data_IF_558311771282
#
_entry.id   IF_558311771282
#
_cell.length_a   1.000
_cell.length_b   1.000
_cell.length_c   1.000
_cell.angle_alpha   90.00
_cell.angle_beta   90.00
_cell.angle_gamma   90.00
#
_symmetry.space_group_name_H-M   'P 1'
#
loop_
_entity.id
_entity.type
_entity.pdbx_description
1 polymer ?
#
# COMPACT_ATOMS: atom_id res chain seq x y z
N UNK A 1 27.15 24.06 13.11
CA UNK A 1 27.57 22.83 11.96
C UNK A 1 26.15 22.14 12.54
N UNK A 2 24.56 22.28 11.60
CA UNK A 2 23.94 21.43 11.96
C UNK A 2 24.56 19.99 11.45
N UNK A 3 24.77 18.56 11.56
CA UNK A 3 24.86 17.78 10.68
C UNK A 3 23.92 17.20 10.34
N UNK A 4 23.17 16.90 8.92
CA UNK A 4 22.82 16.41 8.63
C UNK A 4 22.43 15.33 8.74
N UNK A 5 21.72 14.80 9.46
CA UNK A 5 21.99 12.82 9.71
C UNK A 5 21.06 12.66 8.14
N UNK A 6 22.18 11.76 7.23
CA UNK A 6 21.39 11.40 6.28
C UNK A 6 20.65 9.98 6.22
N UNK A 7 19.47 10.24 6.86
CA UNK A 7 18.37 9.40 6.97
C UNK A 7 18.57 8.08 5.86
N UNK A 8 18.45 7.09 5.93
CA UNK A 8 18.67 6.07 4.75
C UNK A 8 17.66 5.82 3.99
N UNK A 9 17.80 5.96 2.93
CA UNK A 9 16.82 5.62 2.10
C UNK A 9 15.82 4.62 1.63
N UNK A 10 15.98 3.41 2.47
CA UNK A 10 15.35 2.68 3.28
C UNK A 10 15.60 1.27 1.65
N UNK A 11 16.61 1.62 0.99
CA UNK A 11 17.00 0.59 0.20
C UNK A 11 16.46 1.38 -1.60
N UNK A 12 16.33 2.38 -1.79
CA UNK A 12 16.09 3.53 -2.61
C UNK A 12 17.48 4.19 -3.56
N UNK A 13 18.30 2.88 -4.11
CA UNK A 13 19.59 3.14 -4.33
C UNK A 13 19.65 4.03 -5.78
N UNK A 14 20.44 4.50 -6.62
CA UNK A 14 20.99 5.69 -7.80
C UNK A 14 20.50 4.35 -8.94
N UNK A 15 20.76 3.17 -8.68
CA UNK A 15 20.11 2.14 -9.78
C UNK A 15 18.77 1.72 -9.56
N UNK A 16 18.28 2.00 -8.73
CA UNK A 16 16.71 2.00 -8.31
C UNK A 16 16.13 2.31 -9.14
N UNK A 17 16.19 3.80 -8.71
CA UNK A 17 16.00 4.72 -9.69
C UNK A 17 15.96 5.30 -11.02
N UNK A 18 17.61 4.89 -11.26
CA UNK A 18 17.38 4.73 -12.86
C UNK A 18 16.93 3.64 -13.40
N UNK A 19 16.28 2.29 -13.03
CA UNK A 19 15.95 1.21 -13.58
C UNK A 19 13.98 1.76 -13.57
N UNK A 20 13.63 2.60 -12.52
CA UNK A 20 12.37 3.30 -12.63
C UNK A 20 12.27 4.00 -13.72
N UNK A 21 13.37 5.05 -14.15
CA UNK A 21 13.42 6.13 -15.50
C UNK A 21 13.09 5.03 -16.61
N UNK A 22 14.05 3.93 -16.84
CA UNK A 22 14.12 3.16 -17.98
C UNK A 22 12.96 2.45 -18.02
N UNK A 23 12.12 2.18 -17.26
CA UNK A 23 10.41 1.55 -17.43
C UNK A 23 9.49 2.24 -17.67
N UNK A 24 9.92 3.53 -17.29
CA UNK A 24 8.79 4.85 -17.04
C UNK A 24 7.59 4.42 -18.53
N UNK A 25 8.12 4.50 -19.62
CA UNK A 25 7.49 4.41 -20.64
C UNK A 25 6.75 2.77 -20.85
N UNK A 26 7.48 1.56 -20.55
CA UNK A 26 6.75 0.28 -19.91
C UNK A 26 5.68 0.91 -19.41
N UNK A 27 5.46 1.43 -17.94
CA UNK A 27 4.71 1.46 -17.43
C UNK A 27 3.51 2.32 -17.84
N UNK A 28 3.58 3.42 -18.31
CA UNK A 28 2.61 3.45 -18.96
C UNK A 28 1.83 3.39 -20.40
N UNK A 29 2.62 2.69 -21.11
CA UNK A 29 2.17 2.04 -21.87
C UNK A 29 0.77 0.48 -21.44
N UNK A 30 1.63 -0.08 -20.29
CA UNK A 30 0.78 -0.93 -19.74
C UNK A 30 -0.22 -0.60 -18.79
N UNK A 31 -0.09 0.65 -18.36
CA UNK A 31 -1.26 1.50 -17.64
C UNK A 31 -1.07 0.82 -15.86
N UNK A 32 0.06 0.47 -15.62
CA UNK A 32 0.64 -0.50 -14.36
C UNK A 32 2.12 -0.59 -13.57
N UNK A 33 2.51 -1.01 -13.03
CA UNK A 33 3.34 -0.89 -12.50
C UNK A 33 4.40 -2.31 -13.12
N UNK A 34 5.69 -2.42 -13.70
CA UNK A 34 5.92 -3.52 -14.39
C UNK A 34 6.20 -4.25 -13.12
N UNK A 35 6.26 -5.93 -13.48
CA UNK A 35 6.19 -6.70 -12.57
C UNK A 35 7.82 -6.58 -12.04
N UNK A 36 8.75 -6.59 -12.47
CA UNK A 36 10.09 -6.62 -12.26
C UNK A 36 10.60 -4.98 -10.99
N UNK A 37 9.64 -3.81 -11.32
CA UNK A 37 9.49 -2.98 -10.61
C UNK A 37 8.99 -3.22 -9.07
N UNK A 38 8.03 -4.26 -9.25
CA UNK A 38 7.51 -4.53 -8.21
C UNK A 38 8.00 -5.52 -7.29
N UNK A 39 8.66 -6.48 -8.06
CA UNK A 39 9.52 -6.96 -7.07
C UNK A 39 10.96 -6.92 -6.47
N UNK A 40 11.32 -5.79 -7.51
CA UNK A 40 12.29 -5.19 -6.73
C UNK A 40 11.86 -4.12 -5.41
N UNK A 41 10.30 -3.41 -5.78
CA UNK A 41 10.34 -2.81 -4.72
C UNK A 41 10.41 -3.70 -3.15
N UNK A 42 9.62 -5.12 -3.54
CA UNK A 42 9.41 -6.23 -2.03
C UNK A 42 10.26 -6.29 -1.39
N UNK A 43 11.64 -5.69 -2.33
CA UNK A 43 13.45 -5.97 -1.86
C UNK A 43 13.52 -5.00 -0.88
N UNK A 44 13.08 -3.85 -1.26
CA UNK A 44 13.54 -2.40 -0.43
C UNK A 44 12.77 -2.46 1.13
N UNK A 45 13.90 -1.70 1.73
CA UNK A 45 13.38 -1.43 3.47
C UNK A 45 12.13 -0.72 3.15
N UNK A 46 11.72 0.31 1.78
CA UNK A 46 10.70 0.81 2.00
C UNK A 46 9.23 0.68 1.93
N UNK A 47 9.26 -0.76 1.09
CA UNK A 47 7.94 -1.66 1.46
C UNK A 47 7.40 -2.01 3.26
N UNK A 48 8.30 -2.57 3.88
CA UNK A 48 8.16 -2.54 5.26
C UNK A 48 8.21 -1.72 6.21
N UNK A 49 8.69 -0.31 5.67
CA UNK A 49 9.12 0.85 6.58
C UNK A 49 8.16 1.47 7.85
N UNK A 50 6.88 1.45 7.38
CA UNK A 50 5.54 1.70 8.08
C UNK A 50 5.11 0.40 8.82
N UNK A 51 5.51 -0.77 8.88
CA UNK A 51 5.01 -2.06 9.21
C UNK A 51 5.09 -1.97 10.34
N UNK A 52 4.59 -2.53 11.54
CA UNK A 52 5.17 -2.78 12.38
C UNK A 52 5.93 -3.94 12.90
N UNK A 53 6.85 -3.65 14.13
CA UNK A 53 7.94 -4.33 14.14
C UNK A 53 7.62 -5.95 14.31
N UNK A 54 6.08 -6.38 14.83
CA UNK A 54 5.43 -7.40 15.25
C UNK A 54 5.69 -8.38 13.99
N UNK A 55 5.38 -7.42 12.83
CA UNK A 55 5.12 -8.04 11.47
C UNK A 55 6.36 -8.18 10.76
N UNK A 56 7.02 -8.08 11.25
CA UNK A 56 8.66 -7.66 10.21
C UNK A 56 9.04 -6.43 9.76
N UNK A 57 7.90 -5.34 10.02
CA UNK A 57 8.44 -3.95 9.89
C UNK A 57 9.73 -3.41 10.26
N UNK A 58 9.81 -1.95 10.23
CA UNK A 58 10.99 -1.19 10.80
C UNK A 58 9.78 -0.09 11.89
N UNK A 59 8.58 -0.38 11.76
CA UNK A 59 7.99 0.71 12.64
C UNK A 59 8.38 2.29 12.32
N UNK A 60 9.12 2.77 11.76
CA UNK A 60 9.22 4.03 11.33
C UNK A 60 8.22 5.16 11.20
N UNK A 61 8.46 6.11 11.43
CA UNK A 61 7.68 7.55 11.39
C UNK A 61 7.22 8.08 9.65
N UNK A 62 5.94 8.38 9.51
CA UNK A 62 5.62 9.33 8.34
C UNK A 62 7.29 10.04 7.84
N UNK A 63 7.21 10.83 8.57
CA UNK A 63 8.44 11.62 8.13
C UNK A 63 9.56 11.22 7.01
N UNK A 64 9.90 9.67 7.72
CA UNK A 64 11.02 8.95 7.16
C UNK A 64 10.59 8.33 5.27
N UNK A 65 9.49 8.35 5.27
CA UNK A 65 8.57 7.75 4.03
C UNK A 65 8.63 8.82 3.04
N UNK A 66 8.89 9.86 3.34
CA UNK A 66 8.81 11.64 2.36
C UNK A 66 10.05 11.11 1.50
N UNK A 67 11.73 11.44 1.83
CA UNK A 67 12.36 10.96 1.42
C UNK A 67 12.66 10.64 0.13
N UNK A 68 12.55 8.82 0.47
CA UNK A 68 12.56 7.77 -0.32
C UNK A 68 11.50 8.09 -1.68
N UNK A 69 10.34 8.55 -1.42
CA UNK A 69 9.40 8.67 -2.51
C UNK A 69 9.55 10.14 -3.52
N UNK A 70 9.94 11.01 -2.77
CA UNK A 70 10.83 12.38 -3.68
C UNK A 70 12.33 11.60 -4.28
N UNK A 71 13.13 10.73 -3.75
CA UNK A 71 14.16 10.56 -4.69
C UNK A 71 13.36 9.90 -5.75
N UNK A 72 12.31 8.48 -5.58
CA UNK A 72 11.99 7.67 -6.14
C UNK A 72 11.03 8.46 -7.74
N UNK A 73 10.92 9.97 -7.36
CA UNK A 73 9.54 10.32 -8.18
C UNK A 73 11.24 11.34 -9.42
N UNK A 74 12.25 11.20 -8.74
CA UNK A 74 12.94 11.59 -10.12
C UNK A 74 13.58 10.50 -11.17
N UNK A 75 13.17 9.65 -10.69
CA UNK A 75 13.46 8.58 -11.65
C UNK A 75 11.71 8.24 -12.67
N UNK A 76 10.89 7.92 -11.40
CA UNK A 76 9.51 7.59 -12.05
C UNK A 76 8.47 8.48 -11.34
N UNK A 77 7.81 9.79 -11.71
CA UNK A 77 6.85 10.15 -10.50
C UNK A 77 5.71 9.37 -10.59
N UNK A 78 5.04 8.52 -11.32
CA UNK A 78 3.89 7.62 -11.58
C UNK A 78 4.51 6.23 -10.57
N UNK A 79 5.33 5.58 -10.77
CA UNK A 79 6.03 4.61 -10.21
C UNK A 79 6.09 4.70 -8.41
N UNK A 80 6.85 6.39 -8.14
CA UNK A 80 7.13 6.62 -6.80
C UNK A 80 5.97 7.05 -6.55
N UNK A 81 4.42 7.65 -6.90
CA UNK A 81 3.30 7.33 -6.58
C UNK A 81 2.89 6.07 -5.81
N UNK A 82 2.85 5.43 -6.90
CA UNK A 82 2.13 3.88 -6.31
C UNK A 82 2.87 2.87 -5.55
N UNK A 83 3.95 3.29 -5.89
CA UNK A 83 5.52 2.21 -4.53
C UNK A 83 5.02 3.15 -2.89
N UNK A 84 4.71 4.48 -3.51
CA UNK A 84 4.54 4.74 -1.90
C UNK A 84 3.41 4.60 -1.30
N UNK A 85 2.76 4.59 -1.93
CA UNK A 85 1.03 3.97 -1.70
C UNK A 85 1.20 2.66 -0.44
N UNK A 86 1.56 1.72 -1.43
CA UNK A 86 1.78 0.56 -1.07
C UNK A 86 2.30 0.20 0.24
N UNK A 87 3.64 1.06 0.87
CA UNK A 87 4.36 1.39 1.78
C UNK A 87 3.40 2.15 2.45
N UNK A 88 2.31 3.15 2.51
CA UNK A 88 1.54 3.86 3.63
C UNK A 88 0.51 2.67 4.04
N UNK A 89 0.23 2.08 3.29
CA UNK A 89 -1.38 1.29 3.33
C UNK A 89 -1.04 -0.15 3.98
N UNK A 90 0.25 -0.30 4.32
CA UNK A 90 0.77 -1.22 4.93
C UNK A 90 0.64 -0.51 6.85
N UNK A 91 0.71 0.62 6.89
CA UNK A 91 0.45 1.26 8.06
C UNK A 91 -0.73 1.10 8.30
N UNK A 92 -2.19 1.96 7.17
CA UNK A 92 -3.15 1.97 7.43
C UNK A 92 -3.95 0.47 7.98
N UNK A 93 -3.19 -0.89 7.27
CA UNK A 93 -3.65 -2.12 7.67
C UNK A 93 -3.36 -2.46 9.18
N UNK A 94 -2.05 -2.11 9.36
CA UNK A 94 -2.21 -1.72 10.97
C UNK A 94 -3.10 -1.50 12.25
N UNK A 95 -3.98 -0.36 11.66
CA UNK A 95 -5.11 0.39 12.02
C UNK A 95 -6.20 -0.59 11.98
N UNK A 96 -6.52 -2.04 11.44
CA UNK A 96 -7.81 -2.51 11.45
C UNK A 96 -7.74 -3.70 12.95
N UNK A 97 -8.38 -4.36 13.08
CA UNK A 97 -8.63 -5.37 14.02
C UNK A 97 -7.31 -6.36 13.81
N UNK A 98 -7.01 -6.90 15.36
CA UNK A 98 -5.86 -7.69 15.58
C UNK A 98 -5.86 -9.01 14.87
N UNK A 99 -6.98 -9.43 14.73
CA UNK A 99 -7.49 -10.66 13.62
C UNK A 99 -7.06 -10.26 12.04
N UNK A 100 -7.72 -9.56 11.94
CA UNK A 100 -7.54 -8.96 10.48
C UNK A 100 -5.99 -8.53 10.01
N UNK A 101 -5.22 -7.51 11.13
CA UNK A 101 -4.00 -7.42 11.04
C UNK A 101 -3.17 -9.28 10.52
N UNK A 102 -3.09 -10.18 11.73
CA UNK A 102 -3.05 -11.24 11.40
C UNK A 102 -3.05 -12.39 10.16
N UNK A 103 -4.19 -12.20 9.76
CA UNK A 103 -4.14 -12.39 8.40
C UNK A 103 -3.62 -12.16 7.68
N UNK A 104 -3.93 -10.65 7.41
CA UNK A 104 -3.09 -10.29 6.17
C UNK A 104 -1.74 -9.58 5.87
N UNK A 105 -0.94 -9.67 7.40
CA UNK A 105 0.82 -9.82 7.27
C UNK A 105 1.12 -11.61 8.29
N UNK A 106 0.30 -12.69 7.53
CA UNK A 106 0.50 -13.48 7.47
C UNK A 106 2.15 -13.73 7.23
N UNK A 107 2.53 -13.21 5.78
CA UNK A 107 3.45 -13.40 5.49
C UNK A 107 4.39 -12.04 5.16
N UNK A 108 4.16 -11.14 6.06
CA UNK A 108 4.89 -10.23 6.43
C UNK A 108 4.31 -9.03 4.87
N UNK A 109 4.66 -7.97 4.81
CA UNK A 109 3.97 -6.65 4.12
C UNK A 109 3.78 -6.69 2.60
N UNK A 110 2.07 -6.29 2.41
CA UNK A 110 0.97 -6.93 1.11
C UNK A 110 1.27 -5.12 0.42
N UNK A 111 1.10 -5.35 -1.01
CA UNK A 111 0.80 -4.66 -2.03
C UNK A 111 -1.22 -4.40 -1.41
N UNK A 112 -1.35 -3.41 -1.08
CA UNK A 112 -2.98 -2.95 -0.72
C UNK A 112 -3.02 -1.35 -1.72
N UNK A 113 -3.84 -1.51 -2.82
CA UNK A 113 -4.54 -0.27 -2.77
C UNK A 113 -5.99 0.23 -1.44
N UNK A 114 -6.01 0.79 -2.28
CA UNK A 114 -6.95 1.61 -0.78
C UNK A 114 -8.16 2.60 -1.39
N UNK A 115 -9.28 2.25 -2.22
CA UNK A 115 -10.08 3.16 -2.85
C UNK A 115 -11.35 3.58 -1.65
N UNK A 116 -11.27 4.34 -1.01
CA UNK A 116 -11.29 5.15 0.40
C UNK A 116 -12.74 5.21 0.45
N UNK A 117 -13.21 6.03 -0.78
CA UNK A 117 -14.64 6.48 -1.03
C UNK A 117 -15.63 5.24 -0.76
N UNK A 118 -16.70 5.61 0.18
CA UNK A 118 -17.83 4.00 0.17
C UNK A 118 -18.84 3.71 -0.59
N UNK A 119 -18.10 3.46 -1.68
CA UNK A 119 -19.05 2.87 -2.79
C UNK A 119 -19.63 1.59 -2.66
N UNK A 120 -19.08 0.80 -1.58
CA UNK A 120 -19.58 -0.61 -1.78
C UNK A 120 -20.68 -0.13 -0.48
N UNK A 121 -21.61 -1.47 -0.50
CA UNK A 121 -22.38 -1.75 0.50
C UNK A 121 -21.91 -2.96 1.44
N UNK A 122 -22.25 -3.21 2.39
CA UNK A 122 -21.83 -4.38 2.94
C UNK A 122 -23.20 -4.94 4.36
N UNK A 123 -23.22 -6.57 4.74
CA UNK A 123 -23.63 -6.65 5.92
C UNK A 123 -22.83 -7.46 6.49
N UNK A 124 -23.11 -7.38 7.73
CA UNK A 124 -22.15 -8.23 8.64
C UNK A 124 -22.92 -9.69 8.63
N UNK A 125 -21.69 -10.64 8.18
CA UNK A 125 -21.41 -12.46 8.28
C UNK A 125 -20.72 -12.88 9.25
N UNK A 126 -20.72 -13.97 9.13
CA UNK A 126 -19.91 -15.27 9.84
C UNK A 126 -18.53 -15.10 9.63
N UNK A 127 -17.71 -14.31 10.21
CA UNK A 127 -16.04 -14.18 10.44
C UNK A 127 -15.94 -13.01 9.20
N UNK A 128 -16.68 -11.89 8.89
CA UNK A 128 -16.73 -10.87 8.32
C UNK A 128 -17.73 -10.03 7.91
N UNK A 129 -17.86 -9.51 6.67
CA UNK A 129 -18.85 -8.94 6.11
C UNK A 129 -18.98 -9.20 4.75
N UNK A 130 -20.01 -9.53 4.21
CA UNK A 130 -20.90 -9.54 2.50
C UNK A 130 -20.94 -8.16 2.43
N UNK A 131 -19.85 -8.65 1.40
CA UNK A 131 -19.74 -7.02 0.45
C UNK A 131 -20.05 -7.07 -1.27
N UNK A 132 -21.03 -6.02 -1.50
CA UNK A 132 -21.40 -5.67 -2.95
C UNK A 132 -20.59 -4.48 -3.18
N UNK A 133 -20.04 -4.28 -4.61
CA UNK A 133 -19.92 -2.53 -4.60
C UNK A 133 -18.85 -2.80 -6.11
N UNK A 134 -18.49 -1.34 -6.58
CA UNK A 134 -17.62 -1.47 -7.56
C UNK A 134 -16.54 0.10 -7.01
N UNK A 135 -15.33 -0.07 -7.28
CA UNK A 135 -14.82 0.85 -6.61
C UNK A 135 -14.01 1.12 -8.06
N UNK A 136 -13.29 2.69 -8.40
CA UNK A 136 -12.60 3.34 -9.03
C UNK A 136 -11.95 3.78 -8.69
N UNK A 137 -10.42 3.74 -9.46
CA UNK A 137 -8.92 4.86 -8.79
C UNK A 137 -8.45 4.39 -7.58
N UNK A 138 -8.48 2.87 -7.74
CA UNK A 138 -7.44 2.13 -7.10
C UNK A 138 -6.29 2.02 -7.63
N UNK A 139 -5.25 2.83 -6.88
CA UNK A 139 -4.22 2.71 -7.48
C UNK A 139 -2.87 1.86 -7.07
N UNK A 140 -2.86 0.92 -7.97
CA UNK A 140 -1.94 -0.45 -8.12
C UNK A 140 -2.54 -1.25 -7.99
N UNK A 141 -3.98 -1.46 -8.11
CA UNK A 141 -5.22 -2.55 -8.20
C UNK A 141 -4.48 -4.01 -8.81
N UNK A 142 -4.04 -3.64 -9.95
CA UNK A 142 -3.24 -4.87 -10.99
C UNK A 142 -2.24 -5.88 -10.29
N UNK A 143 -1.55 -5.21 -9.49
CA UNK A 143 -0.70 -6.09 -8.45
C UNK A 143 -0.32 -6.18 -6.85
N UNK A 144 -2.32 -5.99 -6.33
CA UNK A 144 -2.55 -5.66 -5.02
C UNK A 144 -3.05 -7.64 -4.83
N UNK A 145 -2.02 -7.81 -3.69
CA UNK A 145 -2.46 -8.96 -2.71
C UNK A 145 -3.22 -8.83 -1.77
N UNK A 146 -4.16 -7.59 -1.79
CA UNK A 146 -5.47 -7.06 -0.70
C UNK A 146 -5.83 -5.71 -1.07
N UNK A 147 -6.96 -5.29 -0.66
CA UNK A 147 -7.61 -3.97 -1.00
C UNK A 147 -8.13 -3.69 0.10
N UNK A 148 -7.82 -2.49 0.42
CA UNK A 148 -8.86 -1.23 1.40
C UNK A 148 -9.72 -0.79 0.65
N UNK A 149 -11.29 -1.26 0.81
CA UNK A 149 -12.23 -0.75 0.31
C UNK A 149 -12.92 0.05 1.11
N UNK A 150 -13.29 1.46 0.48
CA UNK A 150 -14.89 1.95 1.66
C UNK A 150 -15.86 1.55 1.38
N UNK A 151 -16.98 1.12 2.53
CA UNK A 151 -18.21 0.21 2.10
C UNK A 151 -19.42 0.95 3.04
N UNK A 152 -20.94 1.21 3.19
CA UNK A 152 -21.48 1.57 3.90
C UNK A 152 -22.10 0.27 4.62
N UNK A 153 -22.04 -0.54 5.73
CA UNK A 153 -22.01 -1.52 6.29
C UNK A 153 -23.49 -1.16 7.07
N UNK A 154 -24.29 -2.08 6.17
CA UNK A 154 -26.08 -2.20 7.03
C UNK A 154 -26.34 -2.76 8.41
N UNK A 155 -26.40 -2.40 9.56
CA UNK A 155 -26.57 -3.15 10.67
C UNK A 155 -28.48 -2.82 10.94
N UNK A 156 -28.95 -3.55 11.63
CA UNK A 156 -29.97 -3.76 12.07
C UNK A 156 -30.97 -2.30 12.22
N UNK A 157 -29.80 -1.53 13.17
CA UNK A 157 -30.73 -0.16 13.32
C UNK A 157 -29.90 0.69 12.77
N UNK A 158 -28.73 0.73 12.15
CA UNK A 158 -28.40 2.22 11.54
C UNK A 158 -27.31 1.61 10.07
N UNK A 159 -26.32 2.79 9.38
CA UNK A 159 -25.49 2.35 8.62
C UNK A 159 -24.24 3.00 8.79
N UNK A 160 -23.27 2.15 8.98
CA UNK A 160 -21.86 2.48 9.22
C UNK A 160 -20.93 2.84 8.25
N UNK A 161 -20.26 4.13 8.01
CA UNK A 161 -19.28 3.81 7.16
C UNK A 161 -17.83 3.26 7.54
N UNK A 162 -17.25 2.27 6.85
CA UNK A 162 -16.20 1.14 6.97
C UNK A 162 -14.98 1.05 6.00
N UNK A 163 -13.40 1.03 6.46
CA UNK A 163 -13.09 0.59 5.34
C UNK A 163 -12.79 -1.02 6.16
N UNK A 164 -13.17 -1.67 4.70
CA UNK A 164 -12.99 -3.39 4.87
C UNK A 164 -11.44 -4.14 4.26
N UNK A 165 -11.21 -4.87 4.48
CA UNK A 165 -9.95 -5.46 3.55
C UNK A 165 -10.50 -6.72 3.54
N UNK A 166 -9.87 -6.82 2.14
CA UNK A 166 -10.73 -8.26 1.03
C UNK A 166 -9.42 -8.77 0.65
N UNK A 167 -9.48 -9.85 0.56
CA UNK A 167 -8.20 -10.01 -0.62
C UNK A 167 -8.24 -10.22 -2.20
N UNK A 168 -7.23 -10.18 -2.66
CA UNK A 168 -7.54 -9.55 -4.23
C UNK A 168 -7.90 -11.11 -5.28
N UNK A 169 -8.12 -11.71 -5.14
CA UNK A 169 -8.65 -12.39 -5.69
C UNK A 169 -7.92 -13.87 -6.54
#
# INVERSE_FOLDING_TARGET
MSVVEHHPLHGITDEFMARLGERAEEAERLRRLPAATVDEFRQTELFRLLLPARFGGLEASFPELLQPIRRMAHGCASSAWTLGFYALHNWMLSLFDPRAQREVFASGPVLAPAPLAPTGRGTPADGGVRLTGRWSWATGAMEADWLIVGALIERTDRIDPALVVVPAG
#
